data_IF_700909646367
#
_entry.id   IF_700909646367
#
_cell.length_a   1.000
_cell.length_b   1.000
_cell.length_c   1.000
_cell.angle_alpha   90.00
_cell.angle_beta   90.00
_cell.angle_gamma   90.00
#
_symmetry.space_group_name_H-M   'P 1'
#
loop_
_entity.id
_entity.type
_entity.pdbx_description
1 polymer ?
#
# COMPACT_ATOMS: atom_id res chain seq x y z
N UNK A 1 -4.99 12.77 1.37
CA UNK A 1 -6.31 12.20 1.14
C UNK A 1 -6.91 11.56 2.20
N UNK A 2 -8.39 11.48 2.21
CA UNK A 2 -9.22 11.19 3.43
C UNK A 2 -9.34 9.55 2.73
N UNK A 3 -8.98 8.49 3.78
CA UNK A 3 -9.54 7.09 3.46
C UNK A 3 -10.59 6.49 4.16
N UNK A 4 -11.57 7.14 4.70
CA UNK A 4 -12.68 7.21 5.22
C UNK A 4 -13.59 6.56 4.85
N UNK A 5 -13.68 6.94 3.41
CA UNK A 5 -15.01 6.26 2.28
C UNK A 5 -14.49 4.81 2.16
N UNK A 6 -13.45 4.46 2.11
CA UNK A 6 -12.78 3.17 1.47
C UNK A 6 -13.49 2.15 1.78
N UNK A 7 -14.41 1.81 3.20
CA UNK A 7 -14.52 1.07 3.73
C UNK A 7 -13.78 -0.41 4.58
N UNK A 8 -12.88 0.20 5.21
CA UNK A 8 -11.47 -0.32 5.66
C UNK A 8 -11.73 -1.32 6.95
N UNK A 9 -11.24 -1.99 6.80
CA UNK A 9 -11.12 -2.56 8.38
C UNK A 9 -10.11 -2.51 9.78
N UNK A 10 -9.21 -1.35 8.80
CA UNK A 10 -8.17 -1.03 9.81
C UNK A 10 -8.19 0.34 9.49
N UNK A 11 -7.25 0.59 10.38
CA UNK A 11 -6.93 2.36 10.26
C UNK A 11 -6.10 2.93 8.89
N UNK A 12 -6.25 4.25 8.28
CA UNK A 12 -5.79 4.18 7.17
C UNK A 12 -5.63 5.62 6.95
N UNK A 13 -4.52 6.44 6.85
CA UNK A 13 -4.00 7.88 6.87
C UNK A 13 -3.33 8.31 6.04
N UNK A 14 -2.96 9.43 5.59
CA UNK A 14 -1.56 9.74 4.82
C UNK A 14 -1.17 10.88 5.33
N UNK A 15 0.08 11.06 5.49
CA UNK A 15 0.86 11.84 6.59
C UNK A 15 1.38 12.61 5.11
N UNK A 16 2.20 12.49 4.32
CA UNK A 16 2.64 13.14 3.68
C UNK A 16 2.78 12.97 2.14
N UNK A 17 3.24 13.48 0.94
CA UNK A 17 3.05 13.70 -0.46
C UNK A 17 4.58 13.66 -1.06
N UNK A 18 4.91 12.37 -1.31
CA UNK A 18 6.38 12.58 -2.19
C UNK A 18 6.43 12.46 -3.55
N UNK A 19 5.09 12.97 -4.34
CA UNK A 19 5.09 12.61 -5.96
C UNK A 19 4.56 11.89 -6.40
N UNK A 20 5.60 10.41 -7.14
CA UNK A 20 4.92 9.46 -7.70
C UNK A 20 5.06 8.55 -6.83
N UNK A 21 6.17 8.08 -5.93
CA UNK A 21 6.42 7.14 -4.83
C UNK A 21 5.19 7.48 -4.14
N UNK A 22 4.65 6.07 -3.41
CA UNK A 22 4.09 6.26 -2.12
C UNK A 22 4.55 4.88 -1.20
N UNK A 23 4.81 5.15 -0.10
CA UNK A 23 5.04 4.08 1.09
C UNK A 23 3.91 3.99 1.57
N UNK A 24 3.54 2.67 2.40
CA UNK A 24 2.92 2.26 2.98
C UNK A 24 3.55 1.50 3.88
N UNK A 25 3.51 2.13 5.22
CA UNK A 25 3.74 1.92 6.40
C UNK A 25 2.70 0.94 7.16
N UNK A 26 2.53 -0.66 7.48
CA UNK A 26 1.73 -1.48 7.51
C UNK A 26 2.23 -2.17 9.14
N UNK A 27 1.06 -1.49 9.95
CA UNK A 27 1.18 -2.19 11.32
C UNK A 27 -0.10 -3.09 11.69
N UNK A 28 1.02 -4.46 12.28
CA UNK A 28 -0.35 -5.31 12.36
C UNK A 28 -0.47 -5.42 13.86
N UNK A 29 -1.35 -6.10 14.28
CA UNK A 29 -1.99 -6.77 15.95
C UNK A 29 -0.26 -7.41 16.79
N UNK A 30 0.34 -8.24 16.05
CA UNK A 30 2.06 -8.62 16.40
C UNK A 30 2.55 -8.16 15.29
N UNK A 31 3.78 -8.64 16.38
CA UNK A 31 5.00 -7.93 15.17
C UNK A 31 4.90 -9.10 13.77
N UNK A 32 5.08 -8.43 12.58
CA UNK A 32 5.26 -9.27 11.21
C UNK A 32 6.20 -9.84 11.11
N UNK A 33 6.01 -11.00 10.87
CA UNK A 33 6.65 -11.90 10.07
C UNK A 33 6.40 -12.21 8.53
N UNK A 34 7.51 -13.37 8.14
CA UNK A 34 7.54 -13.32 6.55
C UNK A 34 6.69 -13.82 6.19
N UNK A 35 5.28 -15.12 6.84
CA UNK A 35 4.18 -15.02 6.50
C UNK A 35 3.74 -14.04 6.62
N UNK A 36 3.19 -13.08 6.79
CA UNK A 36 2.40 -11.92 7.42
C UNK A 36 3.12 -10.80 6.12
N UNK A 37 4.22 -10.98 5.35
CA UNK A 37 4.35 -10.21 4.24
C UNK A 37 4.32 -10.74 2.50
N UNK A 38 4.09 -12.63 2.51
CA UNK A 38 4.08 -13.43 1.95
C UNK A 38 2.01 -13.27 1.48
N UNK A 39 1.78 -13.10 2.76
CA UNK A 39 0.07 -12.70 2.59
C UNK A 39 -0.14 -11.27 2.27
N UNK A 40 0.28 -9.95 2.69
CA UNK A 40 0.09 -8.60 2.21
C UNK A 40 0.89 -9.45 0.47
N UNK A 41 1.65 -9.57 0.06
CA UNK A 41 2.55 -9.85 -1.39
C UNK A 41 1.14 -10.32 -2.57
N UNK A 42 0.86 -11.18 -1.64
CA UNK A 42 -0.34 -12.21 -2.39
C UNK A 42 -1.22 -11.62 -2.86
N UNK A 43 -1.85 -11.01 -1.41
CA UNK A 43 -3.35 -10.16 -1.51
C UNK A 43 -3.37 -9.08 -2.90
N UNK A 44 -2.07 -8.38 -2.52
CA UNK A 44 -1.83 -7.24 -4.05
C UNK A 44 -1.74 -7.72 -5.22
N UNK A 45 -1.19 -8.59 -5.21
CA UNK A 45 -0.98 -9.54 -6.49
C UNK A 45 -2.58 -9.76 -6.92
N UNK A 46 -3.51 -10.73 -6.18
CA UNK A 46 -4.46 -11.24 -6.73
C UNK A 46 -5.85 -10.36 -6.80
N UNK A 47 -5.55 -8.45 -5.83
CA UNK A 47 -6.13 -7.48 -6.41
C UNK A 47 -6.00 -6.77 -7.74
N UNK A 48 -4.75 -6.92 -8.20
CA UNK A 48 -3.89 -6.26 -9.50
C UNK A 48 -4.14 -7.27 -10.50
N UNK A 49 -4.17 -8.46 -10.52
CA UNK A 49 -4.74 -9.44 -11.96
C UNK A 49 -5.35 -9.09 -12.51
N UNK A 50 -6.83 -8.64 -12.36
CA UNK A 50 -7.29 -8.20 -13.61
C UNK A 50 -6.68 -7.28 -14.20
N UNK A 51 -6.05 -6.48 -13.64
CA UNK A 51 -5.29 -5.13 -14.56
C UNK A 51 -3.91 -5.93 -15.80
N UNK A 52 -3.09 -6.52 -15.01
CA UNK A 52 -2.45 -7.02 -15.58
C UNK A 52 -2.57 -8.34 -16.74
N UNK A 53 -3.63 -8.72 -16.62
CA UNK A 53 -4.45 -9.92 -17.88
C UNK A 53 -5.02 -9.00 -19.10
N UNK A 54 -5.03 -7.42 -18.87
CA UNK A 54 -5.63 -6.20 -19.79
C UNK A 54 -4.05 -5.45 -20.14
N UNK A 55 -3.08 -6.30 -19.58
CA UNK A 55 -1.46 -5.20 -20.05
C UNK A 55 -1.43 -3.68 -19.66
N UNK A 56 -2.20 -3.56 -18.40
CA UNK A 56 -2.26 -2.48 -17.97
C UNK A 56 -1.95 -2.08 -16.53
N UNK A 57 -0.36 -1.68 -16.74
CA UNK A 57 0.43 -1.19 -16.12
C UNK A 57 0.10 -0.62 -14.57
N UNK A 58 0.22 -1.06 -13.43
CA UNK A 58 -0.31 -0.63 -11.67
C UNK A 58 0.73 -0.22 -11.18
N UNK A 59 2.12 -0.22 -11.65
CA UNK A 59 3.18 0.64 -10.96
C UNK A 59 4.57 -0.74 -10.29
N UNK A 60 5.60 -0.58 -10.37
CA UNK A 60 6.21 -1.38 -9.47
C UNK A 60 5.65 -1.51 -7.78
N UNK A 61 5.41 -2.22 -7.65
CA UNK A 61 5.44 -3.08 -6.11
C UNK A 61 6.45 -3.61 -5.34
N UNK A 62 7.00 -3.18 -4.44
CA UNK A 62 7.71 -3.77 -3.55
C UNK A 62 7.17 -4.47 -1.97
N UNK A 63 7.54 -5.45 -1.49
CA UNK A 63 6.88 -5.72 0.17
C UNK A 63 7.92 -6.23 0.56
N UNK A 64 8.31 -5.18 2.02
CA UNK A 64 9.43 -5.82 2.69
C UNK A 64 8.93 -5.64 4.40
N UNK A 65 9.67 -6.68 5.39
CA UNK A 65 9.82 -6.19 6.58
C UNK A 65 10.97 -5.26 6.86
N UNK A 66 10.13 -4.58 7.68
CA UNK A 66 11.23 -4.08 8.62
C UNK A 66 11.12 -4.03 9.84
N UNK A 67 11.25 -5.58 10.47
CA UNK A 67 10.92 -5.71 11.96
C UNK A 67 9.52 -5.28 12.59
N UNK A 68 9.30 -4.14 12.92
CA UNK A 68 8.10 -3.47 13.53
C UNK A 68 6.94 -3.21 12.45
N UNK A 69 7.51 -3.38 10.92
CA UNK A 69 6.26 -3.02 10.35
C UNK A 69 6.65 -3.30 8.99
N UNK A 70 5.68 -3.33 8.10
CA UNK A 70 5.60 -4.17 6.75
C UNK A 70 5.58 -2.45 6.08
N UNK A 71 6.83 -2.38 4.84
CA UNK A 71 6.75 -1.24 4.22
C UNK A 71 6.33 -1.87 2.93
N UNK A 72 5.54 -1.26 2.30
CA UNK A 72 5.10 -1.56 0.91
C UNK A 72 5.61 -0.04 -0.24
N UNK A 73 6.20 -0.39 -1.00
CA UNK A 73 6.56 0.91 -1.86
C UNK A 73 6.16 0.99 -3.18
N UNK A 74 5.25 1.84 -3.65
CA UNK A 74 4.49 1.93 -5.08
C UNK A 74 5.07 2.74 -5.48
N UNK A 75 5.89 2.66 -6.89
CA UNK A 75 6.55 3.67 -7.36
C UNK A 75 5.27 3.76 -9.12
N UNK A 76 4.65 4.31 -8.86
CA UNK A 76 3.44 5.04 -9.82
C UNK A 76 4.33 4.95 -11.31
N UNK A 77 5.56 5.16 -11.80
CA UNK A 77 6.00 5.57 -13.05
C UNK A 77 5.60 5.87 -14.20
N UNK A 78 4.98 4.75 -15.09
CA UNK A 78 4.29 4.92 -16.11
C UNK A 78 2.29 4.71 -16.03
N UNK A 79 2.41 4.56 -15.12
CA UNK A 79 0.80 4.67 -15.01
C UNK A 79 0.20 5.31 -15.75
N UNK A 80 -0.79 4.75 -16.55
CA UNK A 80 -1.87 5.60 -17.03
C UNK A 80 -2.66 6.17 -16.21
N UNK A 81 -2.44 7.92 -16.32
CA UNK A 81 -3.27 9.19 -15.25
C UNK A 81 -4.62 8.29 -14.69
N UNK A 82 -5.25 7.85 -15.94
CA UNK A 82 -6.40 7.41 -15.04
C UNK A 82 -7.01 5.97 -14.15
N UNK A 83 -5.72 5.66 -14.04
CA UNK A 83 -5.53 4.21 -13.18
C UNK A 83 -5.12 4.80 -11.71
N UNK A 84 -3.77 6.40 -11.58
CA UNK A 84 -2.95 6.11 -10.59
C UNK A 84 -3.76 6.41 -8.99
N UNK A 85 -4.84 6.60 -9.23
CA UNK A 85 -6.06 6.40 -7.84
C UNK A 85 -6.24 5.11 -7.85
N UNK A 86 -6.31 4.15 -8.85
CA UNK A 86 -6.66 2.43 -8.74
C UNK A 86 -5.40 2.13 -8.11
N UNK A 87 -4.12 2.25 -8.50
CA UNK A 87 -2.81 1.59 -7.94
C UNK A 87 -3.27 2.36 -6.26
N UNK A 88 -3.14 3.43 -6.29
CA UNK A 88 -3.07 4.10 -4.47
C UNK A 88 -4.04 3.08 -4.07
N UNK A 89 -5.19 3.43 -4.30
CA UNK A 89 -5.92 2.85 -3.41
C UNK A 89 -6.61 1.50 -3.30
N UNK A 90 -5.74 1.03 -4.09
CA UNK A 90 -6.01 -0.50 -4.76
C UNK A 90 -4.94 -1.18 -3.50
N UNK A 91 -3.67 -0.60 -3.05
CA UNK A 91 -3.20 -1.04 -2.10
C UNK A 91 -3.98 -1.13 -0.59
N UNK A 92 -4.47 -0.31 -0.34
CA UNK A 92 -5.52 -0.66 0.83
C UNK A 92 -6.70 -1.34 0.58
N UNK A 93 -7.39 -1.60 -0.59
CA UNK A 93 -8.32 -2.35 -0.93
C UNK A 93 -7.57 -3.64 -0.67
N UNK A 94 -6.71 -4.26 -0.93
CA UNK A 94 -5.93 -4.89 -1.30
C UNK A 94 -5.65 -5.66 0.19
N UNK A 95 -5.14 -5.04 1.03
CA UNK A 95 -5.08 -5.20 2.40
C UNK A 95 -6.20 -5.44 3.08
N UNK A 96 -7.33 -4.78 2.60
CA UNK A 96 -8.40 -4.93 3.50
C UNK A 96 -9.24 -6.33 3.86
N UNK A 97 -8.26 -7.27 2.84
CA UNK A 97 -8.63 -8.94 2.84
C UNK A 97 -8.23 -9.87 3.83
N UNK A 98 -6.75 -8.88 4.30
CA UNK A 98 -5.56 -9.30 5.22
C UNK A 98 -6.45 -9.20 6.38
N UNK A 99 -5.95 -10.25 7.18
CA UNK A 99 -6.48 -10.27 8.35
C UNK A 99 -5.15 -9.83 9.90
N UNK A 100 -5.72 -8.80 10.96
CA UNK A 100 -4.40 -8.84 11.86
C UNK A 100 -3.75 -7.11 11.49
N UNK A 101 -4.44 -6.50 10.38
CA UNK A 101 -3.56 -5.32 10.01
C UNK A 101 -4.30 -4.33 11.07
N UNK A 102 -3.74 -3.28 11.34
CA UNK A 102 -4.29 -2.17 12.77
C UNK A 102 -4.61 -1.07 11.90
N UNK A 103 -3.42 -0.92 11.67
CA UNK A 103 -2.80 0.77 10.74
C UNK A 103 -1.99 0.44 10.09
N UNK A 104 -2.28 1.50 8.92
CA UNK A 104 -1.47 1.55 7.64
C UNK A 104 -1.17 3.33 7.79
N UNK A 105 -0.07 3.94 7.40
CA UNK A 105 0.48 4.82 7.41
C UNK A 105 0.86 4.94 5.88
N UNK A 106 0.31 6.03 4.98
CA UNK A 106 0.58 6.80 3.68
C UNK A 106 2.23 7.37 3.75
N UNK A 107 3.07 7.35 3.32
CA UNK A 107 4.30 8.33 3.44
C UNK A 107 4.52 8.59 4.74
N UNK A 108 4.91 7.82 5.88
CA UNK A 108 5.04 7.94 6.86
C UNK A 108 6.51 9.09 7.58
N UNK A 109 7.13 8.58 6.67
CA UNK A 109 8.69 9.17 6.76
C UNK A 109 8.87 10.26 5.85
N UNK A 110 7.49 10.66 4.67
CA UNK A 110 7.92 12.07 3.95
C UNK A 110 8.01 13.36 4.54
N UNK A 111 7.61 13.40 6.06
CA UNK A 111 6.92 14.38 6.23
C UNK A 111 8.92 15.34 6.96
N UNK A 112 9.59 14.75 6.97
CA UNK A 112 10.66 15.09 7.77
C UNK A 112 11.52 16.23 7.51
N UNK A 113 11.24 16.53 5.92
CA UNK A 113 11.84 17.64 4.77
C UNK A 113 11.97 19.62 5.46
N UNK A 114 12.08 19.40 6.71
CA UNK A 114 12.19 20.54 6.96
C UNK A 114 13.64 21.21 6.01
N UNK A 115 12.82 22.07 5.21
CA UNK A 115 13.46 22.87 4.43
C UNK A 115 13.85 24.45 4.99
#
# INVERSE_FOLDING_TARGET
MNYNTLGLYFEAEMAGFDGECFHYSVYTDDTPDENKVQEIDKAIAEYFEPYDSKEIYMGYIDVTNEGEKINIELDLGNVDPKYENTAIEGILKAMNTVKGIKKVIVNEDCDDFDF
#
